data_IF_750915004967
#
_entry.id   IF_750915004967
#
_cell.length_a   1.000
_cell.length_b   1.000
_cell.length_c   1.000
_cell.angle_alpha   90.00
_cell.angle_beta   90.00
_cell.angle_gamma   90.00
#
_symmetry.space_group_name_H-M   'P 1'
#
loop_
_entity.id
_entity.type
_entity.pdbx_description
1 polymer ?
#
# COMPACT_ATOMS: atom_id res chain seq x y z
N UNK A 1 1.36 -65.12 8.15
CA UNK A 1 1.40 -63.99 7.86
C UNK A 1 0.47 -63.59 6.22
N UNK A 2 -0.42 -63.24 6.80
CA UNK A 2 -1.74 -62.36 6.03
C UNK A 2 -1.06 -61.57 5.33
N UNK A 3 -0.81 -61.58 3.61
CA UNK A 3 0.01 -60.27 3.15
C UNK A 3 -1.19 -59.87 2.28
N UNK A 4 -1.83 -58.95 3.09
CA UNK A 4 -2.73 -57.76 2.50
C UNK A 4 -2.31 -56.70 2.37
N UNK A 5 -1.55 -56.97 1.32
CA UNK A 5 -1.28 -55.52 -0.31
C UNK A 5 -2.36 -55.00 -0.35
N UNK A 6 -2.84 -53.36 -0.28
CA UNK A 6 -4.23 -53.23 -0.62
C UNK A 6 -4.14 -53.73 -2.15
N UNK A 7 -5.64 -53.62 -2.83
CA UNK A 7 -5.98 -53.75 -3.85
C UNK A 7 -5.71 -52.83 -5.04
N UNK A 8 -5.03 -53.24 -6.39
CA UNK A 8 -4.96 -52.39 -6.92
C UNK A 8 -5.75 -51.41 -7.21
N UNK A 9 -5.35 -49.64 -7.59
CA UNK A 9 -6.11 -48.79 -7.93
C UNK A 9 -7.64 -48.86 -8.85
N UNK A 10 -6.70 -49.40 -9.60
CA UNK A 10 -7.49 -50.26 -10.91
C UNK A 10 -9.20 -50.78 -10.17
N UNK A 11 -8.89 -51.79 -9.36
CA UNK A 11 -9.82 -52.55 -9.36
C UNK A 11 -10.53 -51.91 -7.86
N UNK A 12 -10.13 -50.79 -7.61
CA UNK A 12 -11.39 -50.32 -6.50
C UNK A 12 -12.11 -48.92 -7.08
N UNK A 13 -11.81 -48.58 -8.83
CA UNK A 13 -11.94 -47.79 -9.45
C UNK A 13 -13.97 -48.10 -10.11
N UNK A 14 -14.43 -48.92 -10.40
CA UNK A 14 -15.47 -49.34 -10.17
C UNK A 14 -16.83 -49.42 -8.51
N UNK A 15 -15.73 -50.00 -7.96
CA UNK A 15 -16.44 -49.57 -6.42
C UNK A 15 -16.74 -48.36 -6.19
N UNK A 16 -15.56 -47.48 -6.56
CA UNK A 16 -15.90 -45.89 -6.09
C UNK A 16 -17.19 -45.38 -7.30
N UNK A 17 -17.36 -45.85 -8.32
CA UNK A 17 -18.10 -45.26 -9.35
C UNK A 17 -19.60 -45.72 -8.44
N UNK A 18 -19.61 -47.13 -8.27
CA UNK A 18 -20.75 -47.70 -7.62
C UNK A 18 -21.50 -46.92 -6.28
N UNK A 19 -20.28 -47.07 -5.47
CA UNK A 19 -20.69 -45.97 -4.18
C UNK A 19 -21.12 -44.63 -4.64
N UNK A 20 -20.08 -43.87 -5.80
CA UNK A 20 -20.46 -42.57 -5.79
C UNK A 20 -21.99 -42.50 -6.60
N UNK A 21 -22.91 -43.30 -7.47
CA UNK A 21 -23.66 -43.00 -7.95
C UNK A 21 -24.78 -43.67 -6.81
N UNK A 22 -24.80 -43.97 -5.27
CA UNK A 22 -25.54 -44.01 -4.20
C UNK A 22 -25.45 -42.99 -3.56
N UNK A 23 -24.22 -41.71 -3.66
CA UNK A 23 -23.75 -41.28 -2.42
C UNK A 23 -23.88 -39.41 -3.62
N UNK A 24 -23.78 -39.68 -4.78
CA UNK A 24 -23.91 -38.83 -6.39
C UNK A 24 -24.87 -37.79 -5.62
N UNK A 25 -25.62 -37.71 -4.94
CA UNK A 25 -26.71 -37.04 -4.80
C UNK A 25 -26.42 -35.93 -3.89
N UNK A 26 -25.70 -36.94 -2.19
CA UNK A 26 -25.50 -36.19 -1.27
C UNK A 26 -23.75 -35.29 -1.62
N UNK A 27 -22.97 -36.16 -2.32
CA UNK A 27 -21.94 -34.78 -2.94
C UNK A 27 -22.29 -33.85 -4.04
N UNK A 28 -23.22 -34.09 -4.82
CA UNK A 28 -23.45 -32.69 -5.54
C UNK A 28 -24.14 -31.77 -4.49
N UNK A 29 -25.19 -31.64 -3.55
CA UNK A 29 -25.61 -31.22 -2.15
C UNK A 29 -24.16 -30.55 -1.69
N UNK A 30 -23.87 -31.21 -1.18
CA UNK A 30 -22.39 -30.32 -0.66
C UNK A 30 -21.57 -30.15 -1.51
N UNK A 31 -21.70 -30.14 -2.44
CA UNK A 31 -20.51 -29.39 -3.82
C UNK A 31 -21.25 -27.99 -3.90
N UNK A 32 -22.49 -28.15 -4.04
CA UNK A 32 -23.64 -27.28 -4.39
C UNK A 32 -23.38 -26.10 -3.03
N UNK A 33 -23.49 -26.63 -1.83
CA UNK A 33 -23.57 -26.08 -0.84
C UNK A 33 -22.28 -25.10 -1.00
N UNK A 34 -21.00 -25.33 -0.61
CA UNK A 34 -19.70 -24.74 -0.77
C UNK A 34 -19.81 -23.93 -1.69
N UNK A 35 -20.18 -24.13 -3.31
CA UNK A 35 -20.29 -23.40 -4.10
C UNK A 35 -21.17 -22.39 -4.10
N UNK A 36 -21.78 -22.30 -3.64
CA UNK A 36 -23.41 -21.13 -3.15
C UNK A 36 -22.25 -20.16 -1.89
N UNK A 37 -21.90 -21.14 -1.00
CA UNK A 37 -21.44 -20.24 0.08
C UNK A 37 -20.08 -19.53 -0.41
N UNK A 38 -19.57 -20.06 -1.48
CA UNK A 38 -18.38 -19.12 -1.97
C UNK A 38 -18.56 -17.99 -2.92
N UNK A 39 -19.68 -18.27 -3.67
CA UNK A 39 -20.69 -17.38 -4.37
C UNK A 39 -21.26 -15.93 -3.64
N UNK A 40 -21.57 -16.26 -2.51
CA UNK A 40 -22.25 -15.56 -1.57
C UNK A 40 -21.43 -14.69 -0.71
N UNK A 41 -19.63 -15.44 -0.33
CA UNK A 41 -18.97 -14.59 0.50
C UNK A 41 -18.23 -13.78 -0.86
N UNK A 42 -17.85 -13.91 -1.86
CA UNK A 42 -17.56 -13.56 -3.27
C UNK A 42 -18.37 -11.96 -3.47
N UNK A 43 -20.05 -11.81 -3.47
CA UNK A 43 -20.31 -10.83 -3.62
C UNK A 43 -20.10 -10.06 -2.90
N UNK A 44 -20.06 -10.27 -1.65
CA UNK A 44 -19.74 -9.12 -0.38
C UNK A 44 -18.85 -8.97 -0.28
N UNK A 45 -17.81 -9.33 -1.07
CA UNK A 45 -16.37 -8.95 -0.76
C UNK A 45 -16.38 -7.46 -0.92
N UNK A 46 -15.30 -6.87 -0.33
CA UNK A 46 -15.01 -5.20 -0.13
C UNK A 46 -14.12 -4.65 -1.12
N UNK A 47 -14.72 -3.78 -2.18
CA UNK A 47 -14.27 -3.51 -3.14
C UNK A 47 -12.84 -2.57 -3.06
N UNK A 48 -11.70 -2.83 -3.09
CA UNK A 48 -10.25 -2.39 -3.02
C UNK A 48 -9.87 -1.23 -4.17
N UNK A 49 -9.58 -0.45 -4.46
CA UNK A 49 -8.71 0.62 -5.49
C UNK A 49 -7.88 1.01 -4.67
N UNK A 50 -6.29 0.93 -5.75
CA UNK A 50 -5.12 1.09 -5.28
C UNK A 50 -4.87 2.35 -6.60
N UNK A 51 -4.45 3.45 -5.95
CA UNK A 51 -3.69 4.62 -6.65
C UNK A 51 -1.68 4.34 -6.12
N UNK A 52 -1.07 4.60 -7.50
CA UNK A 52 0.37 4.94 -7.51
C UNK A 52 0.89 6.03 -7.79
N UNK A 53 1.94 6.66 -7.08
CA UNK A 53 2.31 7.76 -7.95
C UNK A 53 4.01 7.36 -7.75
N UNK A 54 4.64 7.69 -8.91
CA UNK A 54 5.77 7.29 -8.94
C UNK A 54 6.77 9.02 -9.19
N UNK A 55 7.21 9.46 -8.04
CA UNK A 55 8.27 10.99 -8.00
C UNK A 55 9.45 10.26 -8.15
N UNK A 56 10.39 11.24 -9.07
CA UNK A 56 11.77 11.70 -9.41
C UNK A 56 12.32 12.24 -8.84
N UNK A 57 13.51 11.90 -7.41
CA UNK A 57 13.48 13.00 -7.12
C UNK A 57 15.43 13.03 -7.58
N UNK A 58 15.57 14.46 -8.26
CA UNK A 58 16.85 14.93 -8.83
C UNK A 58 17.26 15.77 -7.36
N UNK A 59 18.60 15.20 -7.10
CA UNK A 59 19.41 15.83 -6.88
C UNK A 59 20.11 16.85 -7.39
N UNK A 60 19.95 18.21 -7.40
CA UNK A 60 21.22 18.87 -7.61
C UNK A 60 21.90 19.31 -6.81
N UNK A 61 23.36 18.58 -6.54
CA UNK A 61 23.91 18.55 -5.20
C UNK A 61 25.37 19.89 -5.61
N UNK A 62 24.63 20.74 -5.15
CA UNK A 62 25.79 22.46 -5.40
C UNK A 62 26.45 22.30 -4.98
N UNK A 63 27.04 21.32 -3.75
CA UNK A 63 28.47 20.96 -2.65
C UNK A 63 29.26 19.85 -3.59
N UNK A 64 28.77 19.05 -3.34
CA UNK A 64 29.39 17.53 -4.12
C UNK A 64 31.07 17.84 -4.75
N UNK A 65 31.02 19.26 -6.06
CA UNK A 65 31.97 19.48 -6.73
C UNK A 65 33.30 19.73 -5.34
N UNK A 66 32.98 19.99 -4.42
CA UNK A 66 34.11 20.40 -3.32
C UNK A 66 34.57 19.44 -2.40
N UNK A 67 34.15 18.03 -2.53
CA UNK A 67 34.68 17.07 -1.85
C UNK A 67 35.11 16.07 -2.94
N UNK A 68 35.08 15.90 -4.17
CA UNK A 68 35.67 15.16 -4.91
C UNK A 68 37.05 14.94 -4.69
N UNK A 69 37.42 13.94 -4.19
CA UNK A 69 38.93 14.01 -3.72
C UNK A 69 39.32 12.86 -2.15
N UNK A 70 38.17 12.71 -1.75
CA UNK A 70 38.97 11.98 0.33
C UNK A 70 37.52 10.88 0.28
N UNK A 71 37.23 9.89 -0.05
CA UNK A 71 36.36 9.05 0.20
C UNK A 71 34.68 9.42 -0.18
N UNK A 72 34.42 8.47 -1.23
CA UNK A 72 33.00 8.96 -1.95
C UNK A 72 32.02 8.13 -0.44
N UNK A 73 31.11 9.01 -0.06
CA UNK A 73 30.17 8.66 0.72
C UNK A 73 29.37 7.46 0.01
N UNK A 74 29.22 6.72 0.28
CA UNK A 74 28.11 5.88 0.11
C UNK A 74 27.04 6.06 1.32
N UNK A 75 26.26 7.43 0.55
CA UNK A 75 25.29 8.16 1.40
C UNK A 75 23.82 6.92 1.11
N UNK A 76 23.80 6.52 1.81
CA UNK A 76 22.37 5.57 2.06
C UNK A 76 21.85 6.75 2.04
N UNK A 77 21.10 7.46 1.55
CA UNK A 77 20.19 8.19 1.89
C UNK A 77 19.06 7.09 2.27
N UNK A 78 18.59 7.69 3.25
CA UNK A 78 17.31 7.06 3.57
C UNK A 78 15.77 7.71 3.21
N UNK A 79 16.20 7.80 1.61
CA UNK A 79 14.95 8.90 0.98
C UNK A 79 13.29 8.23 0.98
N UNK A 80 13.65 6.99 1.53
CA UNK A 80 11.89 6.17 1.81
C UNK A 80 11.98 6.70 3.39
N UNK A 81 12.80 7.40 4.51
CA UNK A 81 12.60 7.43 5.51
C UNK A 81 11.98 8.81 5.68
N UNK A 82 12.76 9.66 5.10
CA UNK A 82 12.46 11.47 4.61
C UNK A 82 11.16 11.61 3.86
N UNK A 83 10.61 10.44 2.66
CA UNK A 83 9.76 10.61 2.35
C UNK A 83 8.56 10.67 3.12
N UNK A 84 8.80 9.41 4.08
CA UNK A 84 7.97 8.88 4.83
C UNK A 84 7.42 9.61 6.08
N UNK A 85 8.51 10.60 6.64
CA UNK A 85 8.47 11.64 7.12
C UNK A 85 7.19 12.78 7.01
N UNK A 86 7.91 13.32 5.34
CA UNK A 86 7.08 14.28 4.80
C UNK A 86 5.49 13.65 5.12
N UNK A 87 5.57 12.67 4.46
CA UNK A 87 3.86 12.31 3.68
C UNK A 87 3.15 12.15 5.46
N UNK A 88 3.78 11.19 6.70
CA UNK A 88 3.13 11.16 7.59
C UNK A 88 2.98 12.70 8.44
N UNK A 89 3.48 13.67 7.86
CA UNK A 89 3.51 14.34 9.26
C UNK A 89 1.78 15.27 8.52
N UNK A 90 1.26 15.93 10.08
CA UNK A 90 0.01 16.53 10.37
C UNK A 90 -0.63 16.57 9.34
N UNK A 91 0.46 18.07 8.77
CA UNK A 91 -0.22 19.01 8.17
C UNK A 91 0.23 18.19 6.57
N UNK A 92 0.55 17.12 5.99
CA UNK A 92 -0.08 16.53 4.67
C UNK A 92 -0.99 15.72 4.94
N UNK A 93 -0.57 14.79 6.07
CA UNK A 93 -2.16 14.60 6.47
C UNK A 93 -3.80 14.77 6.84
N UNK A 94 -3.61 16.09 6.80
CA UNK A 94 -4.61 16.93 7.60
C UNK A 94 -5.40 17.51 5.99
N UNK A 95 -4.30 17.87 4.63
CA UNK A 95 -4.62 17.75 3.49
C UNK A 95 -4.88 17.01 2.75
N UNK A 96 -4.43 15.49 2.85
CA UNK A 96 -5.24 14.38 1.98
C UNK A 96 -6.72 14.05 3.15
N UNK A 97 -7.09 14.54 4.22
CA UNK A 97 -8.38 14.31 4.78
C UNK A 97 -8.99 15.10 3.74
N UNK A 98 -8.66 16.58 3.76
CA UNK A 98 -9.32 17.38 3.04
C UNK A 98 -9.49 16.72 1.41
N UNK A 99 -8.67 16.64 0.90
CA UNK A 99 -8.72 15.79 -0.59
C UNK A 99 -9.39 14.89 -0.78
N UNK A 100 -9.79 13.78 0.35
CA UNK A 100 -10.90 12.71 0.59
C UNK A 100 -11.83 13.05 0.68
N UNK A 101 -12.23 14.14 0.73
CA UNK A 101 -13.81 14.63 1.26
C UNK A 101 -14.32 14.17 2.50
N UNK A 102 -13.21 14.09 3.64
CA UNK A 102 -13.42 13.83 4.92
C UNK A 102 -13.50 15.35 5.92
N UNK A 103 -14.13 16.12 4.72
CA UNK A 103 -13.84 17.52 5.57
C UNK A 103 -15.26 18.26 6.19
N UNK A 104 -16.01 17.47 7.10
CA UNK A 104 -17.41 18.09 6.96
C UNK A 104 -16.76 19.11 8.19
N UNK A 105 -18.20 19.96 8.51
CA UNK A 105 -17.92 21.17 9.47
C UNK A 105 -18.22 20.23 10.99
N UNK A 106 -18.54 19.31 10.74
CA UNK A 106 -19.13 18.78 12.52
C UNK A 106 -18.22 17.52 12.99
N UNK A 107 -17.25 17.37 12.47
CA UNK A 107 -15.92 16.46 12.33
C UNK A 107 -15.13 16.68 13.55
N UNK A 108 -15.35 16.05 14.64
CA UNK A 108 -14.58 16.80 15.93
C UNK A 108 -13.37 16.03 15.97
N UNK A 109 -12.62 16.78 16.36
CA UNK A 109 -11.02 16.91 16.74
C UNK A 109 -10.76 14.93 16.25
N UNK A 110 -10.95 14.60 17.33
CA UNK A 110 -10.34 13.30 17.63
C UNK A 110 -10.90 12.45 16.46
N UNK A 111 -12.17 12.85 15.54
CA UNK A 111 -12.58 12.27 14.92
C UNK A 111 -11.60 12.48 13.56
N UNK A 112 -11.30 13.46 12.83
CA UNK A 112 -10.35 13.81 12.40
C UNK A 112 -8.69 13.19 12.50
N UNK A 113 -8.34 13.15 13.75
CA UNK A 113 -7.03 12.19 13.98
C UNK A 113 -7.12 10.93 13.67
N UNK A 114 -8.67 9.63 13.89
CA UNK A 114 -9.01 8.92 13.60
C UNK A 114 -8.40 8.91 12.12
N UNK A 115 -9.30 9.29 11.58
CA UNK A 115 -8.77 9.62 10.18
C UNK A 115 -7.89 9.80 9.46
N UNK A 116 -7.36 10.69 9.84
CA UNK A 116 -5.45 10.58 9.66
C UNK A 116 -5.02 9.33 9.37
N UNK A 117 -5.02 8.62 10.90
CA UNK A 117 -4.48 7.38 11.15
C UNK A 117 -4.98 6.77 9.72
N UNK A 118 -6.30 6.37 9.88
CA UNK A 118 -6.71 5.40 9.13
C UNK A 118 -5.68 5.75 7.21
N UNK A 119 -5.78 7.12 7.02
CA UNK A 119 -5.11 7.18 5.55
C UNK A 119 -3.90 6.74 5.37
N UNK A 120 -2.79 6.88 6.77
CA UNK A 120 -1.43 6.44 7.43
C UNK A 120 -1.38 4.95 6.81
N UNK A 121 -2.48 4.29 7.52
CA UNK A 121 -2.29 2.94 7.61
C UNK A 121 -2.68 2.38 6.34
N UNK A 122 -3.31 2.73 5.40
CA UNK A 122 -3.88 2.88 4.09
C UNK A 122 -2.86 3.34 2.87
N UNK A 123 -2.12 3.63 3.34
CA UNK A 123 -0.55 4.54 2.56
C UNK A 123 0.59 4.12 2.82
N UNK A 124 1.38 3.42 1.74
CA UNK A 124 2.64 2.48 1.88
C UNK A 124 3.64 3.87 0.95
N UNK A 125 5.02 4.16 1.37
CA UNK A 125 6.09 4.95 0.60
C UNK A 125 7.22 4.19 0.91
N UNK A 126 7.58 3.62 -0.39
CA UNK A 126 8.67 3.08 -0.56
C UNK A 126 9.88 3.51 -1.76
N UNK A 127 10.77 3.08 -1.36
CA UNK A 127 12.05 3.87 -2.32
C UNK A 127 12.40 2.67 -3.21
N UNK A 128 11.68 2.18 -4.85
CA UNK A 128 12.52 0.90 -5.18
C UNK A 128 13.54 1.08 -5.71
N UNK A 129 14.28 3.07 -5.86
CA UNK A 129 15.30 2.92 -6.41
C UNK A 129 15.81 4.37 -5.83
N UNK A 130 17.15 4.84 -6.05
CA UNK A 130 17.72 5.77 -5.45
C UNK A 130 17.35 6.87 -5.29
N UNK A 131 16.93 7.07 -6.58
CA UNK A 131 16.04 8.38 -6.91
C UNK A 131 15.29 8.88 -7.44
N UNK A 132 14.40 7.08 -6.89
CA UNK A 132 12.47 7.59 -6.81
C UNK A 132 11.93 7.40 -5.85
N UNK A 133 10.74 7.79 -5.53
CA UNK A 133 10.30 7.83 -4.29
C UNK A 133 8.71 7.24 -4.47
N UNK A 134 8.14 6.08 -4.13
CA UNK A 134 6.53 5.52 -5.11
C UNK A 134 5.88 5.94 -3.63
N UNK A 135 4.55 6.73 -4.07
CA UNK A 135 3.55 6.32 -2.96
C UNK A 135 1.98 5.35 -3.33
N UNK A 136 1.91 5.12 -3.17
CA UNK A 136 0.72 4.21 -2.95
C UNK A 136 0.21 3.80 -1.94
N UNK A 137 -1.79 4.36 -2.45
CA UNK A 137 -2.84 4.75 -1.30
C UNK A 137 -3.88 3.62 -1.73
N UNK A 138 -4.89 3.25 -0.93
CA UNK A 138 -5.98 2.46 -1.09
C UNK A 138 -6.45 2.44 -0.35
N UNK A 139 -8.15 2.53 -0.80
CA UNK A 139 -9.29 2.97 -0.67
C UNK A 139 -10.49 2.08 -0.75
N UNK A 140 -11.60 1.80 -0.63
CA UNK A 140 -12.50 1.46 -0.78
C UNK A 140 -13.55 2.32 -2.40
N UNK A 141 -13.28 3.83 -2.33
CA UNK A 141 -13.67 4.52 -3.33
C UNK A 141 -12.80 4.79 -4.26
N UNK A 142 -12.78 4.70 -6.00
CA UNK A 142 -11.56 5.34 -6.72
C UNK A 142 -11.62 6.43 -6.96
N UNK A 143 -12.45 7.55 -6.74
CA UNK A 143 -11.80 8.74 -7.28
C UNK A 143 -11.48 9.38 -5.59
N UNK A 144 -11.56 9.04 -4.63
CA UNK A 144 -11.14 9.10 -3.25
C UNK A 144 -10.13 8.74 -3.55
N UNK A 145 -9.44 7.53 -3.83
CA UNK A 145 -8.26 6.87 -3.82
C UNK A 145 -7.41 7.92 -4.73
N UNK A 146 -7.64 7.95 -6.12
CA UNK A 146 -6.80 8.76 -6.81
C UNK A 146 -7.05 10.14 -6.60
N UNK A 147 -7.71 10.98 -6.19
CA UNK A 147 -7.82 12.22 -5.25
C UNK A 147 -6.67 12.17 -3.99
N UNK A 148 -6.67 11.76 -3.38
CA UNK A 148 -5.76 11.48 -2.27
C UNK A 148 -4.63 11.06 -2.44
N UNK A 149 -4.45 10.29 -3.19
CA UNK A 149 -3.00 9.65 -3.86
C UNK A 149 -1.97 10.98 -4.62
N UNK A 150 -2.80 11.89 -5.56
CA UNK A 150 -2.71 12.82 -5.92
C UNK A 150 -2.27 13.96 -5.56
N UNK A 151 -3.00 14.36 -4.29
CA UNK A 151 -3.03 15.50 -3.38
C UNK A 151 -1.65 15.26 -2.47
N UNK A 152 -1.06 14.01 -2.07
CA UNK A 152 -0.39 13.75 -1.49
C UNK A 152 0.92 13.81 -2.01
N UNK A 153 0.94 13.21 -3.53
CA UNK A 153 2.18 13.77 -4.46
C UNK A 153 2.55 14.86 -4.14
N UNK A 154 1.43 15.62 -4.76
CA UNK A 154 1.89 17.58 -4.88
C UNK A 154 2.27 18.14 -3.21
N UNK A 155 1.75 17.53 -2.40
CA UNK A 155 2.07 17.79 -0.86
C UNK A 155 3.64 17.72 -0.55
N UNK A 156 4.00 16.64 -1.12
CA UNK A 156 5.21 15.80 -0.92
C UNK A 156 6.25 16.66 -1.78
N UNK A 157 5.86 17.12 -2.72
CA UNK A 157 7.00 17.95 -4.07
C UNK A 157 6.91 19.14 -3.59
N UNK A 158 5.99 20.13 -3.02
CA UNK A 158 5.78 21.17 -2.18
C UNK A 158 6.59 21.43 -0.69
N UNK A 159 6.48 20.25 0.03
CA UNK A 159 7.09 20.60 1.42
C UNK A 159 8.52 20.28 1.30
N UNK A 160 9.00 19.27 0.44
CA UNK A 160 10.07 18.55 0.30
C UNK A 160 11.23 20.20 -0.69
N UNK A 161 10.59 20.73 -1.70
CA UNK A 161 11.38 22.06 -1.64
C UNK A 161 11.00 23.36 -1.33
N UNK A 162 10.11 23.48 0.28
CA UNK A 162 9.43 24.41 1.12
C UNK A 162 10.95 24.02 2.79
N UNK A 163 11.68 22.57 2.72
CA UNK A 163 12.19 21.80 3.51
C UNK A 163 13.86 22.28 2.77
N UNK A 164 14.18 22.36 1.34
CA UNK A 164 15.08 23.11 1.02
C UNK A 164 15.25 24.41 1.08
N UNK A 165 14.53 25.21 0.45
CA UNK A 165 14.85 26.54 0.84
C UNK A 165 14.88 27.15 2.51
N UNK A 166 14.25 26.26 3.43
CA UNK A 166 14.45 27.00 5.14
C UNK A 166 16.20 26.47 5.06
N UNK A 167 16.66 24.99 4.82
CA UNK A 167 17.64 24.63 4.90
C UNK A 167 18.73 25.50 4.41
N UNK A 168 18.57 26.07 3.75
CA UNK A 168 19.38 26.93 2.58
C UNK A 168 19.55 28.25 3.06
N UNK A 169 18.26 29.04 3.73
CA UNK A 169 18.64 30.28 4.17
C UNK A 169 19.19 30.04 5.82
N UNK A 170 18.44 29.12 6.73
CA UNK A 170 19.53 28.52 7.77
C UNK A 170 20.73 28.80 7.70
N UNK A 171 21.20 27.69 6.11
CA UNK A 171 22.76 27.45 5.86
C UNK A 171 23.64 29.02 6.05
N UNK A 172 22.64 30.09 5.11
CA UNK A 172 23.26 31.62 4.88
C UNK A 172 23.53 32.37 6.02
N UNK A 173 22.32 32.37 7.03
CA UNK A 173 22.58 33.01 8.29
C UNK A 173 23.61 32.64 9.47
N UNK A 174 23.93 31.12 9.25
CA UNK A 174 24.98 30.56 10.20
C UNK A 174 26.44 31.35 9.76
N UNK A 175 26.50 31.68 8.59
CA UNK A 175 27.67 31.95 7.89
C UNK A 175 28.10 33.90 8.09
N UNK A 176 27.04 34.33 8.17
CA UNK A 176 27.13 35.81 8.29
C UNK A 176 26.91 35.88 10.08
#
# INVERSE_FOLDING_TARGET
MINTAPPPIVEMLPVFLREGRRYGVLLTIIFAIIATTALVVGMFWPKSYVATTSILAQSSDIITPLLEGRAVPTEVSDRAGLARQVIFSRKVLAEALEAGGWSDTHTSPIERDRIMEQIKDRTQVTAPRPDLVQITYRDSDPERTFKVTQRLAELFIEESRSAKEQESRDAFEFID
#
